data_IF_462149241782
#
_entry.id   IF_462149241782
#
_cell.length_a   1.000
_cell.length_b   1.000
_cell.length_c   1.000
_cell.angle_alpha   90.00
_cell.angle_beta   90.00
_cell.angle_gamma   90.00
#
_symmetry.space_group_name_H-M   'P 1'
#
loop_
_entity.id
_entity.type
_entity.pdbx_description
1 polymer ?
#
# COMPACT_ATOMS: atom_id res chain seq x y z
N UNK A 1 -11.55 -15.15 -7.09
CA UNK A 1 -10.78 -13.95 -6.81
C UNK A 1 -11.54 -12.66 -7.45
N UNK A 2 -11.95 -11.61 -7.24
CA UNK A 2 -12.97 -10.49 -7.78
C UNK A 2 -11.78 -10.44 -9.58
N UNK A 3 -11.06 -10.10 -9.94
CA UNK A 3 -9.86 -9.53 -10.78
C UNK A 3 -10.14 -11.01 -11.59
N UNK A 4 -10.06 -12.15 -11.10
CA UNK A 4 -10.31 -13.24 -12.19
C UNK A 4 -11.32 -13.21 -12.48
N UNK A 5 -12.43 -13.43 -11.76
CA UNK A 5 -14.05 -13.07 -12.18
C UNK A 5 -14.08 -11.93 -13.39
N UNK A 6 -13.62 -11.09 -12.70
CA UNK A 6 -14.24 -10.20 -14.21
C UNK A 6 -13.02 -10.06 -15.52
N UNK A 7 -12.00 -10.71 -15.60
CA UNK A 7 -11.37 -10.86 -16.58
C UNK A 7 -11.81 -12.26 -17.33
N UNK A 8 -12.16 -13.02 -16.16
CA UNK A 8 -13.21 -14.45 -17.25
C UNK A 8 -14.18 -13.96 -17.91
N UNK A 9 -15.32 -12.88 -17.35
CA UNK A 9 -15.90 -11.78 -17.67
C UNK A 9 -15.58 -10.59 -19.06
N UNK A 10 -14.49 -11.12 -19.32
CA UNK A 10 -14.25 -10.18 -20.88
C UNK A 10 -13.08 -8.64 -20.67
N UNK A 11 -13.31 -8.89 -19.29
CA UNK A 11 -11.91 -7.64 -18.98
C UNK A 11 -11.04 -7.61 -19.65
N UNK A 12 -10.41 -6.31 -20.31
CA UNK A 12 -9.06 -6.32 -21.06
C UNK A 12 -8.36 -5.34 -20.56
N UNK A 13 -8.99 -4.46 -19.85
CA UNK A 13 -8.52 -3.20 -19.20
C UNK A 13 -7.35 -3.59 -18.21
N UNK A 14 -6.68 -2.98 -18.24
CA UNK A 14 -5.37 -3.80 -16.94
C UNK A 14 -5.69 -2.69 -15.66
N UNK A 15 -5.64 -3.77 -14.78
CA UNK A 15 -6.27 -3.22 -13.20
C UNK A 15 -4.92 -2.79 -12.59
N UNK A 16 -4.91 -1.21 -12.10
CA UNK A 16 -3.79 -0.80 -11.34
C UNK A 16 -4.77 -1.01 -9.74
N UNK A 17 -3.68 -1.50 -8.64
CA UNK A 17 -3.81 -1.30 -7.26
C UNK A 17 -3.92 -0.20 -6.77
N UNK A 18 -4.67 0.50 -5.83
CA UNK A 18 -4.28 1.60 -5.34
C UNK A 18 -3.77 1.06 -3.52
N UNK A 19 -2.41 1.89 -2.93
CA UNK A 19 -2.48 1.98 -2.03
C UNK A 19 -2.11 2.90 -1.41
N UNK A 20 -2.28 3.22 -0.12
CA UNK A 20 -1.84 4.60 1.07
C UNK A 20 0.43 4.30 0.75
N UNK A 21 0.34 5.31 0.38
CA UNK A 21 1.58 5.75 0.57
C UNK A 21 2.26 6.35 2.02
N UNK A 22 3.00 6.84 2.01
CA UNK A 22 3.98 6.83 3.11
C UNK A 22 3.44 8.06 4.04
N UNK A 23 2.45 7.45 5.35
CA UNK A 23 1.60 8.73 6.33
C UNK A 23 1.78 8.19 7.74
N UNK A 24 1.45 8.92 8.11
CA UNK A 24 1.03 8.56 10.00
C UNK A 24 -0.04 7.95 10.19
N UNK A 25 -0.16 6.86 11.07
CA UNK A 25 -1.14 6.02 11.71
C UNK A 25 -2.56 6.76 11.72
N UNK A 26 -2.25 8.01 12.35
CA UNK A 26 -3.63 8.94 12.58
C UNK A 26 -4.01 9.43 11.32
N UNK A 27 -3.36 9.83 10.19
CA UNK A 27 -3.47 10.56 9.39
C UNK A 27 -4.55 9.42 8.35
N UNK A 28 -4.23 7.81 8.08
CA UNK A 28 -4.88 6.94 7.56
C UNK A 28 -5.79 6.73 8.76
N UNK A 29 -6.31 6.31 9.43
CA UNK A 29 -7.35 6.10 10.52
C UNK A 29 -8.29 7.45 10.12
N UNK A 30 -7.99 8.73 9.96
CA UNK A 30 -8.57 9.77 9.71
C UNK A 30 -9.20 9.53 8.12
N UNK A 31 -8.56 9.29 7.15
CA UNK A 31 -9.10 9.09 5.89
C UNK A 31 -9.84 7.67 5.92
N UNK A 32 -9.23 6.61 6.48
CA UNK A 32 -10.15 5.27 6.78
C UNK A 32 -11.88 5.40 7.06
N UNK A 33 -12.14 6.82 8.44
CA UNK A 33 -13.48 7.30 8.86
C UNK A 33 -13.72 7.84 7.52
N UNK A 34 -13.29 8.89 7.03
CA UNK A 34 -13.96 9.95 5.60
C UNK A 34 -14.59 8.57 4.48
N UNK A 35 -13.72 8.21 4.68
CA UNK A 35 -13.98 6.77 3.07
C UNK A 35 -15.49 5.34 3.62
N UNK A 36 -15.73 5.49 4.94
CA UNK A 36 -16.82 4.64 5.04
C UNK A 36 -16.02 2.89 5.51
N UNK A 37 -14.80 2.56 5.52
CA UNK A 37 -13.91 1.92 5.80
C UNK A 37 -14.06 0.93 6.43
N UNK A 38 -15.65 0.32 7.31
CA UNK A 38 -15.73 0.21 8.83
C UNK A 38 -15.27 -1.17 8.81
N UNK A 39 -14.75 -2.16 8.49
CA UNK A 39 -13.78 -3.41 8.79
C UNK A 39 -12.73 -3.05 8.94
N UNK A 40 -11.72 -2.43 7.81
CA UNK A 40 -10.69 -2.15 7.82
C UNK A 40 -10.46 -1.35 8.79
N UNK A 41 -11.12 0.10 9.57
CA UNK A 41 -10.87 0.55 11.42
C UNK A 41 -10.79 -0.51 12.43
N UNK A 42 -11.41 -1.76 12.19
CA UNK A 42 -11.22 -2.42 13.57
C UNK A 42 -9.83 -2.92 13.52
N UNK A 43 -9.34 -3.35 12.66
CA UNK A 43 -7.48 -3.40 12.18
C UNK A 43 -6.92 -2.02 12.67
N UNK A 44 -7.00 -1.05 12.27
CA UNK A 44 -6.40 0.26 12.25
C UNK A 44 -6.66 0.60 13.79
N UNK A 45 -7.84 0.42 14.23
CA UNK A 45 -8.01 0.92 15.87
C UNK A 45 -7.08 -0.32 16.73
N UNK A 46 -7.07 -1.56 16.95
CA UNK A 46 -6.24 -2.42 17.29
C UNK A 46 -4.94 -1.78 17.26
N UNK A 47 -4.47 -1.52 15.87
CA UNK A 47 -2.65 -0.79 15.73
C UNK A 47 -2.51 0.63 16.45
N UNK A 48 -3.83 0.87 16.76
CA UNK A 48 -3.80 2.87 17.08
C UNK A 48 -3.99 2.86 18.63
N UNK A 49 -4.27 1.72 19.02
CA UNK A 49 -4.30 1.22 21.06
C UNK A 49 -3.38 2.04 22.21
N UNK A 50 -2.07 2.18 21.19
CA UNK A 50 -0.77 2.93 22.02
C UNK A 50 -0.83 4.65 21.16
N UNK A 51 -0.80 5.52 22.00
CA UNK A 51 -0.64 6.87 21.14
C UNK A 51 0.81 7.41 20.22
N UNK A 52 1.82 6.19 21.16
CA UNK A 52 3.04 6.45 20.58
C UNK A 52 2.79 6.23 18.94
N UNK A 53 1.66 4.79 18.64
CA UNK A 53 1.79 4.28 17.30
C UNK A 53 0.64 5.81 16.49
N UNK A 54 0.35 6.06 16.74
CA UNK A 54 -0.44 7.09 16.25
C UNK A 54 0.15 8.26 15.17
N UNK A 55 1.57 9.21 15.95
CA UNK A 55 2.35 9.66 15.51
C UNK A 55 3.57 9.34 14.29
N UNK A 56 3.28 7.92 14.72
CA UNK A 56 4.58 7.15 14.24
C UNK A 56 4.16 6.78 12.38
N UNK A 57 5.27 7.25 11.23
CA UNK A 57 5.18 7.28 9.92
C UNK A 57 5.19 5.79 9.36
N UNK A 58 3.78 5.23 9.21
CA UNK A 58 3.80 3.95 8.58
C UNK A 58 3.56 4.21 6.60
N UNK A 59 5.09 2.85 6.24
CA UNK A 59 5.38 3.22 5.17
C UNK A 59 4.66 1.39 4.69
N UNK A 60 4.40 1.41 3.25
CA UNK A 60 3.74 0.22 2.27
C UNK A 60 4.75 -0.97 1.90
N UNK A 61 5.67 -0.97 2.80
CA UNK A 61 6.78 -2.14 2.54
C UNK A 61 6.47 -3.48 2.35
N UNK A 62 5.96 -3.58 3.31
CA UNK A 62 5.39 -5.06 3.50
C UNK A 62 4.01 -5.58 2.35
N UNK A 63 3.75 -4.60 2.16
CA UNK A 63 2.35 -4.78 1.61
C UNK A 63 3.48 -4.53 -0.07
N UNK A 64 3.73 -3.82 -0.67
CA UNK A 64 4.52 -3.97 -2.01
C UNK A 64 5.42 -5.01 -1.95
N UNK A 65 6.47 -5.12 -0.92
CA UNK A 65 6.92 -6.69 -1.06
C UNK A 65 6.26 -7.97 -1.16
N UNK A 66 5.03 -8.20 -0.50
CA UNK A 66 4.15 -8.97 -0.75
C UNK A 66 3.66 -8.88 -2.22
N UNK A 67 3.15 -7.95 -2.50
CA UNK A 67 2.76 -7.63 -4.21
C UNK A 67 4.08 -7.98 -5.06
N UNK A 68 5.03 -7.80 -4.75
CA UNK A 68 6.31 -8.12 -5.67
C UNK A 68 6.56 -9.64 -5.41
N UNK A 69 6.64 -10.07 -4.74
CA UNK A 69 6.61 -11.74 -4.75
C UNK A 69 5.58 -12.62 -4.95
N UNK A 70 4.39 -11.85 -5.13
CA UNK A 70 3.11 -12.57 -5.90
C UNK A 70 3.04 -11.83 -8.03
N UNK A 71 3.72 -10.97 -8.40
CA UNK A 71 3.80 -10.40 -9.76
C UNK A 71 3.38 -11.41 -10.51
N UNK A 72 3.86 -12.58 -11.17
CA UNK A 72 3.31 -13.24 -12.02
C UNK A 72 1.85 -13.66 -11.86
N UNK A 73 1.42 -13.98 -10.56
CA UNK A 73 -0.08 -14.28 -10.29
C UNK A 73 -0.55 -13.21 -10.30
N UNK A 74 -0.77 -12.05 -10.00
CA UNK A 74 -1.22 -10.74 -10.22
C UNK A 74 -1.04 -10.43 -11.53
N UNK A 75 -0.18 -10.00 -12.19
CA UNK A 75 -0.21 -10.30 -14.07
C UNK A 75 -1.44 -11.14 -14.40
N UNK A 76 -0.77 -12.07 -14.60
CA UNK A 76 -1.84 -13.38 -14.90
C UNK A 76 -3.61 -12.58 -15.10
N UNK A 77 -3.57 -11.92 -13.58
CA UNK A 77 -4.82 -11.71 -13.44
C UNK A 77 -5.61 -10.51 -13.83
N UNK A 78 -4.69 -10.06 -14.46
CA UNK A 78 -5.01 -8.57 -15.14
C UNK A 78 -4.54 -7.08 -14.46
N UNK A 79 -3.97 -7.54 -13.49
CA UNK A 79 -3.06 -6.55 -12.60
C UNK A 79 -2.07 -6.11 -13.29
N UNK A 80 -2.00 -4.67 -13.43
CA UNK A 80 -0.62 -4.04 -14.24
C UNK A 80 0.23 -3.43 -13.32
N UNK A 81 -0.17 -2.67 -12.11
CA UNK A 81 0.50 -1.44 -11.24
C UNK A 81 0.06 -1.73 -10.49
N UNK A 82 0.81 -0.51 -9.33
CA UNK A 82 0.02 0.33 -8.39
C UNK A 82 0.17 1.97 -8.10
N UNK A 83 -0.73 2.35 -7.88
CA UNK A 83 -0.70 3.49 -7.50
C UNK A 83 -0.85 3.68 -6.12
N UNK A 84 -0.22 5.02 -5.86
CA UNK A 84 0.32 5.25 -4.65
C UNK A 84 -0.48 6.44 -4.07
N UNK A 85 -1.25 6.38 -3.15
CA UNK A 85 -1.88 7.51 -2.82
C UNK A 85 -1.73 8.38 -1.54
N UNK A 86 -0.42 9.65 -2.11
CA UNK A 86 -0.13 10.07 -0.76
C UNK A 86 -0.63 11.44 0.38
N UNK A 87 -1.46 10.27 0.79
CA UNK A 87 -2.03 10.68 1.92
C UNK A 87 -1.83 11.35 3.16
N UNK A 88 -0.10 10.83 2.83
CA UNK A 88 0.53 11.34 4.05
C UNK A 88 1.53 12.96 3.82
N UNK A 89 1.64 13.44 2.76
CA UNK A 89 1.87 14.49 1.64
C UNK A 89 2.51 13.63 0.52
N UNK A 90 2.44 14.54 -0.91
CA UNK A 90 3.14 13.92 -2.01
C UNK A 90 5.28 13.91 -2.32
N UNK A 91 5.22 15.06 -0.99
CA UNK A 91 6.51 14.68 -0.81
C UNK A 91 7.40 12.99 -0.57
N UNK A 92 6.58 12.94 0.62
CA UNK A 92 7.27 11.71 1.39
C UNK A 92 6.86 10.48 0.60
N UNK A 93 5.91 10.36 -0.15
CA UNK A 93 5.41 9.30 -0.72
C UNK A 93 6.58 9.05 -2.33
N UNK A 94 6.31 10.22 -2.58
CA UNK A 94 7.25 10.45 -3.83
C UNK A 94 8.91 10.01 -3.41
N UNK A 95 9.60 10.70 -2.23
CA UNK A 95 11.01 10.30 -1.93
C UNK A 95 10.87 8.37 -1.95
N UNK A 96 9.96 8.30 -1.07
CA UNK A 96 9.66 6.93 -0.72
C UNK A 96 9.67 5.71 -2.19
N UNK A 97 8.89 6.23 -3.10
CA UNK A 97 8.72 5.67 -4.28
C UNK A 97 10.10 5.72 -5.01
N UNK A 98 10.65 7.03 -5.08
CA UNK A 98 11.86 6.96 -6.15
C UNK A 98 13.51 6.38 -5.66
N UNK A 99 13.45 6.03 -4.13
CA UNK A 99 14.32 4.78 -3.38
C UNK A 99 13.66 3.62 -3.37
N UNK A 100 12.90 3.43 -4.33
CA UNK A 100 12.58 2.12 -4.61
C UNK A 100 12.70 1.74 -6.57
N UNK A 101 12.55 2.81 -7.17
CA UNK A 101 12.77 3.37 -8.62
C UNK A 101 14.70 2.98 -8.75
N UNK A 102 15.11 3.43 -7.84
CA UNK A 102 16.77 3.70 -7.58
C UNK A 102 16.97 2.78 -6.98
N UNK A 103 16.85 1.79 -6.64
CA UNK A 103 17.19 0.34 -6.10
C UNK A 103 17.83 0.86 -4.33
N UNK A 104 18.00 2.04 -3.80
CA UNK A 104 18.21 2.51 -2.96
C UNK A 104 17.46 1.83 -1.72
N UNK A 105 17.58 0.59 -1.73
CA UNK A 105 16.57 0.18 -0.09
C UNK A 105 17.43 -1.23 -0.05
N UNK A 106 17.18 -1.47 1.21
CA UNK A 106 18.14 -2.99 2.21
C UNK A 106 16.17 -3.81 2.38
N UNK A 107 16.36 -4.96 2.18
CA UNK A 107 15.68 -5.93 2.43
C UNK A 107 15.55 -6.62 4.12
N UNK A 108 14.44 -6.61 4.41
CA UNK A 108 14.55 -6.92 5.96
C UNK A 108 13.62 -8.67 5.67
N UNK A 109 12.99 -8.88 7.31
CA UNK A 109 12.31 -9.92 6.59
C UNK A 109 11.25 -10.58 6.26
N UNK A 110 10.36 -9.37 6.22
CA UNK A 110 8.75 -9.27 5.58
C UNK A 110 8.75 -8.42 5.35
N UNK A 111 9.83 -7.16 4.57
CA UNK A 111 9.60 -6.00 3.87
C UNK A 111 10.90 -5.62 3.23
N UNK A 112 10.53 -4.17 3.19
CA UNK A 112 12.23 -3.31 2.44
C UNK A 112 12.57 -2.06 3.82
N UNK A 113 13.50 -1.34 3.41
CA UNK A 113 13.34 -0.31 3.77
C UNK A 113 14.16 0.68 3.41
N UNK A 114 13.26 1.71 2.59
CA UNK A 114 14.61 2.96 2.14
C UNK A 114 14.98 3.42 2.28
N UNK A 115 16.79 3.53 2.37
CA UNK A 115 17.88 4.76 2.42
C UNK A 115 17.40 6.10 2.02
N UNK A 116 17.23 6.82 2.36
CA UNK A 116 16.65 8.40 2.49
C UNK A 116 18.22 9.10 2.94
#
# INVERSE_FOLDING_TARGET
NWSTKINSEGNKIPIIIGIPGVAKLSTLIKYSMSCGIGNSMNFLKKQGSNVLNLVKTQEPDKLVRKLAVSEEILKKNGIDGIHIYPLGGIRKSSEWAQGIIDENFKLTRDGFKVNY
#
